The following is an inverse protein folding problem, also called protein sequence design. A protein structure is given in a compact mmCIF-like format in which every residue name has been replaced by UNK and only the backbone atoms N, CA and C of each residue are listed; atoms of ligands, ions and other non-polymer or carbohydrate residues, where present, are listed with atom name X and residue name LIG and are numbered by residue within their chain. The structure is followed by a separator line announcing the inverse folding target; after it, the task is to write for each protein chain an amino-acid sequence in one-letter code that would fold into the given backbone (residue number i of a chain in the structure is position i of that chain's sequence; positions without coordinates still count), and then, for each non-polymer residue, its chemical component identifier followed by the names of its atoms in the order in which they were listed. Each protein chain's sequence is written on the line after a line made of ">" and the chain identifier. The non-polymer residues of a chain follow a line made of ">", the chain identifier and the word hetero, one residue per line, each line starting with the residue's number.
data_IF_170357948426
#
_entry.id   IF_170357948426
#
_cell.length_a   1.000
_cell.length_b   1.000
_cell.length_c   1.000
_cell.angle_alpha   90.00
_cell.angle_beta   90.00
_cell.angle_gamma   90.00
#
_symmetry.space_group_name_H-M   'P 1'
#
loop_
_entity.id
_entity.type
_entity.pdbx_description
1 polymer ?
#
# COMPACT_ATOMS: atom_id res chain seq x y z
N UNK A 1 -8.12 -17.85 -26.30
CA UNK A 1 -7.67 -16.06 -26.08
C UNK A 1 -8.81 -15.94 -24.77
N UNK A 2 -9.64 -16.86 -24.39
CA UNK A 2 -10.40 -17.10 -23.14
C UNK A 2 -9.79 -17.08 -22.26
N UNK A 3 -8.72 -18.15 -21.85
CA UNK A 3 -7.76 -18.35 -20.86
C UNK A 3 -7.14 -17.74 -20.45
N UNK A 4 -6.52 -16.91 -21.47
CA UNK A 4 -5.36 -15.97 -21.10
C UNK A 4 -6.25 -14.56 -20.24
N UNK A 5 -7.26 -14.40 -20.85
CA UNK A 5 -8.01 -12.95 -20.17
C UNK A 5 -8.78 -13.66 -18.87
N UNK A 6 -9.35 -14.67 -19.00
CA UNK A 6 -9.54 -15.21 -17.23
C UNK A 6 -8.44 -15.97 -16.34
N UNK A 7 -7.34 -15.33 -16.91
CA UNK A 7 -6.17 -15.95 -15.98
C UNK A 7 -5.77 -13.90 -15.39
N UNK A 8 -6.17 -12.97 -16.94
CA UNK A 8 -5.36 -11.76 -16.62
C UNK A 8 -6.65 -10.93 -15.53
N UNK A 9 -7.95 -11.24 -15.59
CA UNK A 9 -8.67 -10.79 -14.79
C UNK A 9 -8.87 -11.63 -13.22
N UNK A 10 -8.80 -12.93 -13.46
CA UNK A 10 -8.21 -13.61 -12.03
C UNK A 10 -7.23 -13.05 -11.33
N UNK A 11 -6.04 -12.45 -12.19
CA UNK A 11 -4.64 -11.96 -11.46
C UNK A 11 -4.97 -10.78 -10.95
N UNK A 12 -5.95 -9.54 -11.73
CA UNK A 12 -6.29 -8.59 -10.99
C UNK A 12 -7.15 -8.15 -10.28
N UNK A 13 -8.17 -9.20 -9.92
CA UNK A 13 -9.14 -9.35 -8.81
C UNK A 13 -8.68 -9.88 -7.59
N UNK A 14 -7.73 -10.55 -7.86
CA UNK A 14 -6.59 -11.07 -6.47
C UNK A 14 -5.88 -10.31 -5.98
N UNK A 15 -5.16 -9.43 -6.64
CA UNK A 15 -4.58 -8.39 -6.45
C UNK A 15 -5.22 -7.02 -5.94
N UNK A 16 -6.34 -6.87 -6.25
CA UNK A 16 -7.68 -5.91 -5.54
C UNK A 16 -8.34 -6.57 -4.28
N UNK A 17 -8.24 -7.72 -4.22
CA UNK A 17 -8.83 -8.51 -2.72
C UNK A 17 -7.68 -8.17 -1.67
N UNK A 18 -6.65 -8.92 -2.05
CA UNK A 18 -5.03 -8.67 -1.21
C UNK A 18 -4.71 -7.33 -0.79
N UNK A 19 -4.97 -6.24 -1.61
CA UNK A 19 -4.24 -4.98 -1.19
C UNK A 19 -5.06 -4.26 -0.65
N UNK A 20 -6.77 -4.21 -1.22
CA UNK A 20 -7.69 -3.03 -0.79
C UNK A 20 -8.86 -3.55 0.00
N UNK A 21 -9.18 -5.04 -0.42
CA UNK A 21 -9.49 -5.86 0.40
C UNK A 21 -9.45 -6.15 1.86
N UNK A 22 -8.05 -6.60 2.11
CA UNK A 22 -7.72 -7.14 3.50
C UNK A 22 -7.30 -5.54 4.30
N UNK A 23 -6.84 -4.69 4.09
CA UNK A 23 -6.83 -3.83 4.52
C UNK A 23 -6.73 -2.50 3.72
N UNK A 24 -7.83 -1.62 3.50
CA UNK A 24 -7.31 -0.30 2.74
C UNK A 24 -7.00 0.42 3.49
N UNK A 25 -6.42 0.59 4.86
CA UNK A 25 -5.75 1.79 5.32
C UNK A 25 -4.00 1.52 4.61
N UNK A 26 -3.57 -0.05 4.87
CA UNK A 26 -2.09 -0.09 3.73
C UNK A 26 -2.36 0.17 2.66
N UNK A 27 -3.47 0.43 1.82
CA UNK A 27 -3.23 0.73 0.15
C UNK A 27 -3.09 2.12 0.11
N UNK A 28 -4.43 2.93 1.46
CA UNK A 28 -3.72 4.41 1.45
C UNK A 28 -2.82 5.29 2.18
N UNK A 29 -2.22 4.12 2.84
CA UNK A 29 -0.74 4.62 3.38
C UNK A 29 0.02 4.79 2.39
N UNK A 30 0.30 3.34 1.70
CA UNK A 30 1.21 3.49 0.29
C UNK A 30 1.42 4.32 -0.61
N UNK A 31 0.01 4.75 -0.83
CA UNK A 31 -0.09 5.73 -2.03
C UNK A 31 0.35 6.94 -1.14
N UNK A 32 0.25 7.49 -0.08
CA UNK A 32 0.67 8.46 0.25
C UNK A 32 1.85 8.86 1.18
N UNK A 33 2.88 7.57 1.14
CA UNK A 33 3.83 7.46 1.26
C UNK A 33 4.73 7.85 -0.30
N UNK A 34 4.42 7.34 -1.11
CA UNK A 34 4.88 7.39 -2.64
C UNK A 34 4.59 8.84 -2.49
N UNK A 35 3.49 9.64 -2.18
CA UNK A 35 3.03 10.94 -2.63
C UNK A 35 4.09 11.99 -1.89
N UNK A 36 4.13 11.28 -0.63
CA UNK A 36 5.19 12.38 0.11
C UNK A 36 6.85 12.12 -0.02
N UNK A 37 6.87 10.82 -0.60
CA UNK A 37 8.65 10.61 -1.29
C UNK A 37 8.69 11.45 -2.23
N UNK A 38 7.67 11.48 -3.56
CA UNK A 38 8.13 12.08 -4.68
C UNK A 38 8.18 13.65 -4.46
N UNK A 39 7.33 14.10 -3.37
CA UNK A 39 6.99 15.75 -3.20
C UNK A 39 8.79 16.29 -2.25
N UNK A 40 8.94 15.15 -1.63
CA UNK A 40 10.66 15.35 -0.71
C UNK A 40 11.38 15.61 -1.88
N UNK A 41 11.14 14.59 -2.53
CA UNK A 41 12.09 14.77 -3.33
C UNK A 41 12.79 15.86 -4.49
N UNK A 42 11.22 16.13 -5.03
CA UNK A 42 11.04 17.29 -5.47
C UNK A 42 12.12 18.68 -4.86
N UNK A 43 12.07 18.51 -3.73
CA UNK A 43 12.28 19.31 -2.80
C UNK A 43 14.10 19.32 -2.59
N UNK A 44 14.79 17.98 -3.18
CA UNK A 44 15.79 17.91 -3.19
C UNK A 44 16.16 17.30 -2.13
N UNK A 45 15.40 16.65 -1.19
CA UNK A 45 15.45 15.62 -0.02
C UNK A 45 15.45 14.19 0.00
N UNK A 46 16.41 13.67 0.47
CA UNK A 46 16.91 12.33 0.27
C UNK A 46 16.03 11.35 1.43
N UNK A 47 14.54 11.53 0.69
CA UNK A 47 13.53 10.47 1.61
C UNK A 47 13.48 9.01 2.01
N UNK A 48 14.87 8.42 1.94
CA UNK A 48 15.24 6.77 2.39
C UNK A 48 14.56 6.40 3.35
N UNK A 49 14.39 7.51 4.31
CA UNK A 49 13.95 6.99 5.47
C UNK A 49 12.32 6.91 5.83
N UNK A 50 11.96 7.45 4.66
CA UNK A 50 10.36 8.14 4.97
C UNK A 50 9.72 6.61 4.62
N UNK A 51 9.84 5.93 4.13
CA UNK A 51 9.04 4.67 4.00
C UNK A 51 9.29 3.50 5.28
N UNK A 52 10.61 3.67 5.63
CA UNK A 52 10.86 2.34 6.74
C UNK A 52 9.84 3.25 7.90
N UNK A 53 9.86 4.42 8.39
CA UNK A 53 9.45 5.03 9.07
C UNK A 53 7.52 4.98 8.88
N UNK A 54 6.80 4.99 8.05
CA UNK A 54 5.99 4.88 7.24
C UNK A 54 5.38 3.29 7.45
N UNK A 55 6.39 2.35 7.12
CA UNK A 55 6.01 0.92 7.11
C UNK A 55 5.44 0.57 8.61
N UNK A 56 6.86 1.22 10.23
CA UNK A 56 6.11 0.76 10.75
C UNK A 56 5.18 1.49 12.01
N UNK A 57 4.94 2.86 11.23
CA UNK A 57 3.83 3.26 11.59
C UNK A 57 2.27 2.76 11.21
N UNK A 58 1.85 2.38 10.04
CA UNK A 58 1.05 1.63 9.34
C UNK A 58 0.88 0.38 10.12
N UNK A 59 2.00 -1.02 9.93
CA UNK A 59 1.89 -1.83 10.93
C UNK A 59 1.16 -2.06 12.14
N UNK A 60 1.81 -0.31 12.81
CA UNK A 60 1.70 -0.71 14.06
C UNK A 60 0.05 -0.22 14.60
N UNK A 61 -0.14 1.01 13.71
CA UNK A 61 -1.80 1.13 13.37
C UNK A 61 -2.41 0.01 13.19
N UNK A 62 -2.40 -0.92 12.21
CA UNK A 62 -3.56 -1.79 11.75
C UNK A 62 -3.62 -2.66 12.96
N UNK A 63 -1.88 -3.14 13.82
CA UNK A 63 -2.18 -4.23 15.39
C UNK A 63 -3.06 -3.62 15.78
N UNK A 64 -2.74 -2.36 15.98
CA UNK A 64 -3.95 -1.69 17.48
C UNK A 64 -5.22 -1.80 16.88
N UNK A 65 -5.28 -1.58 15.86
CA UNK A 65 -7.34 -1.59 15.26
C UNK A 65 -7.64 -3.26 15.19
N UNK A 66 -7.00 -4.31 15.00
CA UNK A 66 -7.13 -5.35 15.04
C UNK A 66 -7.11 -6.07 16.52
N UNK A 67 -6.55 -5.78 17.62
CA UNK A 67 -6.80 -5.96 19.39
C UNK A 67 -7.71 -4.77 19.33
N UNK A 68 -7.95 -4.02 18.84
CA UNK A 68 -9.50 -3.38 19.42
C UNK A 68 -11.21 -3.58 19.07
N UNK A 69 -11.02 -4.30 17.62
CA UNK A 69 -11.92 -5.31 17.08
C UNK A 69 -12.17 -6.10 17.93
#
# INVERSE_FOLDING_TARGET
>A
MDLAWSWLRGFALFWYHFLIGDDWLLAAAVVAGLVLTALLRAGGVKAWWLQPLLVLAVVGVSLRRAHRA
#
